data_IF_847224723001
#
_entry.id   IF_847224723001
#
_cell.length_a   1.000
_cell.length_b   1.000
_cell.length_c   1.000
_cell.angle_alpha   90.00
_cell.angle_beta   90.00
_cell.angle_gamma   90.00
#
_symmetry.space_group_name_H-M   'P 1'
#
loop_
_entity.id
_entity.type
_entity.pdbx_description
1 polymer ?
#
# COMPACT_ATOMS: atom_id res chain seq x y z
N UNK A 1 26.26 -26.33 -9.57
CA UNK A 1 26.90 -25.35 -8.55
C UNK A 1 25.80 -24.39 -7.99
N UNK A 2 25.52 -24.15 -7.06
CA UNK A 2 24.82 -23.60 -6.84
C UNK A 2 24.46 -22.38 -5.99
N UNK A 3 23.97 -21.31 -7.40
CA UNK A 3 23.95 -19.75 -6.99
C UNK A 3 23.13 -19.44 -5.89
N UNK A 4 23.58 -18.18 -5.07
CA UNK A 4 22.38 -17.48 -4.08
C UNK A 4 22.58 -16.53 -4.62
N UNK A 5 21.29 -15.75 -4.71
CA UNK A 5 20.33 -13.71 -4.45
C UNK A 5 20.16 -13.69 -3.20
N UNK A 6 20.25 -12.49 -3.21
CA UNK A 6 19.38 -12.20 -2.06
C UNK A 6 17.92 -12.12 -2.28
N UNK A 7 17.35 -12.16 -1.55
CA UNK A 7 15.74 -11.75 -1.23
C UNK A 7 15.44 -10.78 -2.38
N UNK A 8 14.18 -11.52 -2.49
CA UNK A 8 13.41 -10.01 -3.20
C UNK A 8 12.81 -9.07 -2.32
N UNK A 9 12.18 -8.20 -2.72
CA UNK A 9 11.74 -7.18 -1.95
C UNK A 9 9.71 -6.48 -2.40
N UNK A 10 9.56 -7.08 -1.82
CA UNK A 10 7.85 -6.52 -1.98
C UNK A 10 7.68 -4.43 -1.85
N UNK A 11 7.75 -3.58 -3.13
CA UNK A 11 7.82 -2.42 -2.34
C UNK A 11 6.13 -2.26 -2.06
N UNK A 12 5.63 -3.01 -2.04
CA UNK A 12 3.92 -2.25 -1.96
C UNK A 12 3.01 -3.62 -2.10
N UNK A 13 2.16 -3.93 -0.68
CA UNK A 13 1.54 -5.01 -0.65
C UNK A 13 0.33 -4.50 0.28
N UNK A 14 -0.60 -5.46 0.50
CA UNK A 14 -1.77 -5.34 1.77
C UNK A 14 -1.84 -6.80 2.14
N UNK A 15 -1.34 -6.94 3.29
CA UNK A 15 -1.01 -8.19 3.89
C UNK A 15 -2.78 -8.65 4.52
N UNK A 16 -3.63 -7.43 4.59
CA UNK A 16 -4.25 -7.83 5.15
C UNK A 16 -5.17 -8.57 4.18
N UNK A 17 -5.41 -8.80 3.20
CA UNK A 17 -6.15 -9.33 1.83
C UNK A 17 -6.12 -10.88 1.58
N UNK A 18 -5.05 -11.22 2.23
CA UNK A 18 -4.35 -12.39 1.84
C UNK A 18 -5.50 -13.87 2.26
N UNK A 19 -6.27 -13.50 3.27
CA UNK A 19 -7.51 -13.87 3.84
C UNK A 19 -8.79 -13.91 2.96
N UNK A 20 -8.87 -12.57 2.44
CA UNK A 20 -9.76 -12.46 1.76
C UNK A 20 -10.18 -13.37 0.01
N UNK A 21 -9.47 -13.91 -0.11
CA UNK A 21 -9.33 -14.87 -1.20
C UNK A 21 -10.56 -16.02 -0.88
N UNK A 22 -11.63 -15.94 -1.62
CA UNK A 22 -12.96 -16.83 -1.22
C UNK A 22 -14.22 -16.01 -0.71
N UNK A 23 -13.28 -14.38 -0.16
CA UNK A 23 -15.06 -13.61 -0.01
C UNK A 23 -15.81 -13.50 -0.81
N UNK A 24 -17.49 -13.56 -0.13
CA UNK A 24 -18.35 -13.83 -1.23
C UNK A 24 -18.36 -12.17 -2.30
N UNK A 25 -18.48 -12.70 -3.57
CA UNK A 25 -18.22 -11.53 -5.05
C UNK A 25 -19.81 -10.56 -4.43
N UNK A 26 -19.45 -9.21 -4.78
CA UNK A 26 -19.98 -7.82 -4.46
C UNK A 26 -21.54 -8.83 -5.20
N UNK A 27 -22.65 -7.83 -4.32
CA UNK A 27 -24.18 -8.50 -5.42
C UNK A 27 -24.41 -7.73 -6.12
N UNK A 28 -23.51 -6.36 -6.58
CA UNK A 28 -23.67 -6.20 -7.78
C UNK A 28 -21.84 -5.84 -8.51
N UNK A 29 -22.15 -6.16 -9.42
CA UNK A 29 -20.64 -6.00 -10.37
C UNK A 29 -20.21 -4.91 -10.17
N UNK A 30 -19.03 -4.76 -10.12
CA UNK A 30 -18.24 -3.34 -9.89
C UNK A 30 -18.24 -3.00 -11.55
N UNK A 31 -18.08 -1.88 -11.86
CA UNK A 31 -17.74 -1.15 -13.27
C UNK A 31 -17.04 -0.52 -13.74
N UNK A 32 -16.18 0.03 -12.24
CA UNK A 32 -15.07 1.07 -12.28
C UNK A 32 -14.09 0.88 -10.85
N UNK A 33 -13.12 1.69 -11.15
CA UNK A 33 -12.16 1.42 -9.63
C UNK A 33 -12.70 2.02 -8.83
N UNK A 34 -13.68 2.99 -8.56
CA UNK A 34 -14.70 3.57 -7.10
C UNK A 34 -14.82 2.41 -6.69
N UNK A 35 -16.13 1.94 -7.54
CA UNK A 35 -16.86 0.47 -7.16
C UNK A 35 -16.10 -0.68 -6.59
N UNK A 36 -14.89 -0.63 -7.50
CA UNK A 36 -14.07 -2.09 -6.81
C UNK A 36 -13.77 -1.96 -5.37
N UNK A 37 -13.49 -0.46 -4.66
CA UNK A 37 -13.02 -0.21 -3.32
C UNK A 37 -13.83 -0.07 -2.47
N UNK A 38 -15.69 0.51 -3.13
CA UNK A 38 -16.96 0.53 -2.53
C UNK A 38 -17.11 -0.56 -1.92
N UNK A 39 -17.10 -1.64 -2.80
CA UNK A 39 -18.05 -2.51 -2.49
C UNK A 39 -17.34 -4.10 -2.33
N UNK A 40 -15.84 -3.89 -2.41
CA UNK A 40 -14.83 -4.96 -2.21
C UNK A 40 -13.99 -4.45 -0.91
N UNK A 41 -13.03 -3.38 -1.28
CA UNK A 41 -11.90 -3.35 -0.51
C UNK A 41 -12.29 -2.59 1.13
N UNK A 42 -13.27 -1.60 0.57
CA UNK A 42 -13.53 -0.80 1.94
C UNK A 42 -14.53 -1.93 2.75
N UNK A 43 -15.17 -2.80 2.14
CA UNK A 43 -16.22 -3.51 2.96
C UNK A 43 -15.38 -4.80 3.65
N UNK A 44 -14.22 -4.99 3.29
CA UNK A 44 -12.70 -5.81 3.40
C UNK A 44 -12.23 -5.02 4.94
N UNK A 45 -11.97 -3.88 5.02
CA UNK A 45 -11.65 -3.24 5.84
C UNK A 45 -12.44 -3.08 7.03
N UNK A 46 -13.63 -3.12 7.06
CA UNK A 46 -14.59 -2.86 8.06
C UNK A 46 -14.37 -4.19 8.80
N UNK A 47 -14.56 -5.04 8.18
CA UNK A 47 -14.89 -6.40 8.54
C UNK A 47 -13.27 -6.94 9.55
N UNK A 48 -12.53 -6.40 9.29
CA UNK A 48 -10.96 -6.84 9.86
C UNK A 48 -10.81 -6.38 11.82
N UNK A 49 -10.92 -7.73 12.41
CA UNK A 49 -10.24 -7.56 13.65
C UNK A 49 -8.73 -8.23 13.87
N UNK A 50 -8.04 -7.87 15.20
CA UNK A 50 -6.85 -8.10 15.68
C UNK A 50 -6.47 -9.70 14.98
N UNK A 51 -7.44 -10.80 15.13
CA UNK A 51 -7.35 -11.65 14.75
C UNK A 51 -7.09 -12.34 13.35
N UNK A 52 -8.33 -11.78 12.52
CA UNK A 52 -8.21 -11.80 11.30
C UNK A 52 -6.80 -11.17 10.50
N UNK A 53 -6.10 -10.27 11.20
CA UNK A 53 -5.65 -8.95 10.57
C UNK A 53 -4.09 -10.19 11.04
N UNK A 54 -3.88 -10.37 11.91
CA UNK A 54 -2.38 -11.47 12.48
C UNK A 54 -2.55 -12.60 11.38
N UNK A 55 -3.51 -13.58 11.10
CA UNK A 55 -3.75 -14.68 9.98
C UNK A 55 -3.44 -14.33 9.08
N UNK A 56 -4.18 -12.99 8.23
CA UNK A 56 -3.60 -12.86 7.01
C UNK A 56 -2.23 -12.51 6.69
N UNK A 57 -1.95 -11.92 7.92
CA UNK A 57 -0.51 -11.49 7.45
C UNK A 57 0.45 -12.49 7.79
N UNK A 58 -0.03 -13.38 8.58
CA UNK A 58 0.92 -14.51 8.40
C UNK A 58 1.04 -15.17 6.99
N UNK A 59 -0.44 -15.71 7.01
CA UNK A 59 -0.42 -16.43 5.22
C UNK A 59 0.03 -15.57 4.31
N UNK A 60 0.26 -14.40 4.46
CA UNK A 60 0.48 -13.24 3.38
C UNK A 60 2.28 -13.41 3.10
N UNK A 61 2.98 -13.44 4.79
CA UNK A 61 4.49 -13.80 4.36
C UNK A 61 5.23 -15.25 4.30
N UNK A 62 3.93 -16.40 4.62
CA UNK A 62 4.08 -17.23 4.06
C UNK A 62 4.47 -17.53 2.70
N UNK A 63 3.67 -16.69 1.68
CA UNK A 63 3.40 -17.14 0.36
C UNK A 63 4.90 -16.33 0.01
N UNK A 64 4.99 -14.92 0.69
CA UNK A 64 5.86 -14.43 0.33
C UNK A 64 7.41 -15.22 0.06
N UNK A 65 7.90 -15.83 1.21
CA UNK A 65 8.73 -16.76 1.25
C UNK A 65 8.77 -17.54 0.43
N UNK A 66 7.71 -18.39 -0.16
CA UNK A 66 7.49 -19.41 -0.96
C UNK A 66 8.10 -18.84 -2.25
N UNK A 67 7.74 -17.54 -2.56
CA UNK A 67 8.10 -16.69 -3.96
C UNK A 67 9.74 -16.04 -3.63
N UNK A 68 10.56 -15.92 -2.56
CA UNK A 68 11.29 -15.72 -2.77
C UNK A 68 11.75 -14.27 -1.95
N UNK A 69 11.05 -13.57 -1.28
CA UNK A 69 10.50 -12.35 -1.25
C UNK A 69 10.68 -12.52 0.51
N UNK A 70 11.41 -11.65 0.87
CA UNK A 70 12.56 -11.60 2.00
C UNK A 70 11.98 -10.43 2.80
N UNK A 71 11.34 -9.58 2.10
CA UNK A 71 11.04 -8.07 2.37
C UNK A 71 9.98 -7.36 1.85
N UNK A 72 9.17 -6.04 2.58
CA UNK A 72 7.58 -6.47 2.84
C UNK A 72 7.47 -4.95 3.18
N UNK A 73 6.96 -4.12 2.46
CA UNK A 73 6.49 -2.90 2.57
C UNK A 73 4.87 -3.03 2.61
N UNK A 74 4.50 -2.99 3.86
CA UNK A 74 2.86 -3.35 3.72
C UNK A 74 1.71 -1.94 4.04
N UNK A 75 0.80 -1.68 3.54
CA UNK A 75 -0.28 -0.81 3.76
C UNK A 75 -1.50 -1.17 4.14
N UNK A 76 -1.70 -0.62 5.02
CA UNK A 76 -3.13 -1.50 6.38
C UNK A 76 -3.98 -0.95 6.90
N UNK A 77 -5.16 -1.20 6.37
CA UNK A 77 -6.59 -0.27 6.74
C UNK A 77 -7.64 -1.56 7.63
N UNK A 78 -7.77 -1.38 8.92
CA UNK A 78 -8.87 -1.60 9.83
C UNK A 78 -9.83 -0.95 10.42
N UNK A 79 -10.33 0.13 10.20
CA UNK A 79 -10.95 1.20 11.11
C UNK A 79 -12.04 0.65 12.25
N UNK A 80 -11.94 -0.85 12.06
CA UNK A 80 -12.50 -1.41 13.71
C UNK A 80 -11.84 -2.06 14.99
N UNK A 81 -10.35 -2.02 14.37
CA UNK A 81 -9.13 -2.56 14.84
C UNK A 81 -8.02 -1.65 14.26
N UNK A 82 -8.26 -0.52 14.99
CA UNK A 82 -7.06 0.35 14.31
C UNK A 82 -5.82 0.33 15.62
N UNK A 83 -5.81 0.47 17.10
CA UNK A 83 -4.99 0.09 17.51
C UNK A 83 -4.19 -1.25 17.90
N UNK A 84 -3.13 -1.44 17.79
CA UNK A 84 -2.35 -2.36 17.99
C UNK A 84 -2.99 -3.12 16.44
N UNK A 85 -2.58 -2.68 15.30
CA UNK A 85 -2.70 -3.53 13.93
C UNK A 85 -1.57 -3.75 13.50
N UNK A 86 -0.66 -2.67 13.47
CA UNK A 86 0.96 -2.72 13.03
C UNK A 86 1.57 -3.93 14.11
N UNK A 87 1.17 -3.72 15.40
CA UNK A 87 2.07 -5.23 15.98
C UNK A 87 1.86 -6.07 15.23
N UNK A 88 0.33 -6.36 15.25
CA UNK A 88 0.12 -8.09 15.07
C UNK A 88 0.59 -8.58 13.75
N UNK A 89 0.76 -7.50 13.01
CA UNK A 89 1.18 -7.33 11.41
C UNK A 89 3.07 -7.89 11.76
N UNK A 90 3.56 -7.27 12.22
CA UNK A 90 4.61 -7.38 12.53
C UNK A 90 5.25 -8.74 13.17
N UNK A 91 4.60 -9.20 14.36
CA UNK A 91 4.61 -10.33 15.34
C UNK A 91 4.41 -11.40 14.38
N UNK A 92 3.54 -11.20 13.24
CA UNK A 92 2.87 -12.62 12.14
C UNK A 92 4.15 -12.43 11.14
N UNK A 93 4.16 -11.65 10.47
CA UNK A 93 5.63 -11.65 9.60
C UNK A 93 6.99 -12.42 10.35
N UNK A 94 7.58 -11.41 11.33
CA UNK A 94 8.36 -11.87 12.20
C UNK A 94 8.40 -13.18 12.77
N UNK A 95 7.53 -13.94 13.03
CA UNK A 95 7.29 -15.16 13.53
C UNK A 95 7.27 -16.24 11.82
N UNK A 96 7.40 -15.92 10.92
CA UNK A 96 7.59 -16.63 9.57
C UNK A 96 9.13 -15.98 9.07
N UNK A 97 9.63 -15.20 9.40
CA UNK A 97 10.75 -14.29 9.01
C UNK A 97 10.90 -13.94 8.10
N UNK A 98 10.02 -12.93 7.48
CA UNK A 98 9.81 -11.85 6.75
C UNK A 98 10.20 -10.32 7.36
N UNK A 99 10.80 -9.91 6.61
CA UNK A 99 11.36 -8.52 7.54
C UNK A 99 9.94 -7.33 6.54
N UNK A 100 9.40 -6.66 7.59
CA UNK A 100 7.91 -5.95 7.07
C UNK A 100 8.21 -4.56 7.43
N UNK A 101 7.79 -3.30 7.02
CA UNK A 101 7.43 -1.95 7.28
C UNK A 101 6.38 -1.95 7.35
N UNK A 102 5.96 -1.29 8.37
CA UNK A 102 4.46 -1.25 8.13
C UNK A 102 3.85 -0.29 8.30
N UNK A 103 2.67 0.21 7.57
CA UNK A 103 1.84 1.42 7.77
C UNK A 103 0.45 1.57 7.87
N UNK A 104 -0.13 2.36 8.77
CA UNK A 104 -1.70 2.74 8.80
C UNK A 104 -2.01 3.65 7.75
N UNK A 105 -2.97 3.20 7.01
CA UNK A 105 -3.76 4.04 5.84
C UNK A 105 -4.33 4.70 6.50
N UNK A 106 -4.15 6.43 7.01
CA UNK A 106 -5.04 7.13 7.14
C UNK A 106 -5.66 7.50 6.59
N UNK A 107 -7.21 8.02 6.83
CA UNK A 107 -8.24 8.00 6.01
C UNK A 107 -9.62 8.86 6.79
N UNK A 108 -10.47 9.62 6.08
CA UNK A 108 -11.70 10.28 6.44
C UNK A 108 -13.05 9.76 6.55
N UNK A 109 -12.70 8.62 4.99
CA UNK A 109 -14.00 7.96 5.05
C UNK A 109 -14.78 7.36 6.64
N UNK A 110 -13.75 7.26 7.44
CA UNK A 110 -14.68 7.05 8.96
C UNK A 110 -14.61 8.38 9.65
N UNK A 111 -14.58 9.49 9.26
CA UNK A 111 -14.61 10.67 10.32
C UNK A 111 -13.24 11.18 10.94
N UNK A 112 -13.10 12.38 10.90
CA UNK A 112 -11.91 12.55 11.62
C UNK A 112 -11.18 11.90 12.97
N UNK A 113 -11.56 11.34 13.60
CA UNK A 113 -11.42 10.66 15.00
C UNK A 113 -11.02 9.63 14.63
N UNK A 114 -11.07 8.91 13.36
CA UNK A 114 -10.88 7.42 12.61
C UNK A 114 -9.29 7.85 12.32
N UNK A 115 -9.39 8.94 11.33
CA UNK A 115 -8.11 9.51 10.83
C UNK A 115 -6.91 9.52 12.09
N UNK A 116 -7.36 10.63 12.68
CA UNK A 116 -6.68 11.04 14.02
C UNK A 116 -6.18 9.24 14.74
N UNK A 117 -6.59 8.48 15.23
CA UNK A 117 -7.08 7.16 15.81
C UNK A 117 -4.99 6.71 14.84
N UNK A 118 -5.70 7.14 13.32
CA UNK A 118 -4.68 5.90 12.61
C UNK A 118 -3.45 7.07 12.53
N UNK A 119 -3.09 8.14 12.12
CA UNK A 119 -2.13 8.97 12.44
C UNK A 119 -1.56 8.22 13.83
N UNK A 120 -2.28 8.15 15.21
CA UNK A 120 -1.31 8.00 16.65
C UNK A 120 -0.92 6.45 16.39
N UNK A 121 -1.88 5.79 15.72
CA UNK A 121 -1.19 3.94 15.27
C UNK A 121 0.31 3.67 14.61
N UNK A 122 0.57 4.75 13.88
CA UNK A 122 1.69 4.97 12.90
C UNK A 122 2.57 5.85 13.59
N UNK A 123 1.99 6.73 15.00
CA UNK A 123 3.15 7.17 15.35
C UNK A 123 3.55 6.28 16.92
N UNK A 124 2.80 5.82 17.70
CA UNK A 124 2.66 4.55 18.95
C UNK A 124 3.80 3.73 17.97
N UNK A 125 3.40 2.75 16.93
CA UNK A 125 4.13 1.48 16.08
C UNK A 125 5.93 2.29 16.27
N UNK A 126 5.90 3.22 15.41
CA UNK A 126 7.00 3.74 14.52
C UNK A 126 7.93 4.62 16.12
N UNK A 127 7.09 4.87 17.36
CA UNK A 127 8.04 5.66 18.48
C UNK A 127 8.45 4.30 19.40
N UNK A 128 7.61 3.10 19.32
CA UNK A 128 8.27 2.20 19.86
C UNK A 128 9.28 0.98 19.34
N UNK A 129 10.02 1.52 18.31
CA UNK A 129 10.84 1.26 17.60
C UNK A 129 10.29 0.24 16.26
N UNK A 130 9.21 -0.08 15.77
CA UNK A 130 8.73 -0.73 14.56
C UNK A 130 9.36 -0.06 13.26
N UNK A 131 9.21 -1.11 12.52
CA UNK A 131 9.86 -0.54 11.38
C UNK A 131 8.71 -0.18 10.27
N UNK A 132 8.28 1.15 10.56
CA UNK A 132 7.45 1.84 10.08
C UNK A 132 7.68 2.99 8.71
N UNK A 133 6.45 3.66 7.87
CA UNK A 133 6.71 4.84 7.33
C UNK A 133 5.36 5.52 8.36
N UNK A 134 4.74 6.33 7.40
CA UNK A 134 3.15 7.39 7.81
C UNK A 134 2.33 6.76 6.45
N UNK A 135 1.35 5.79 6.92
CA UNK A 135 0.34 5.24 6.11
C UNK A 135 -0.53 6.39 5.54
N UNK A 136 -1.09 7.10 4.27
CA UNK A 136 -2.13 7.39 3.94
C UNK A 136 -2.54 6.78 3.02
N UNK A 137 -3.89 6.59 2.96
CA UNK A 137 -4.78 5.72 2.02
C UNK A 137 -4.78 6.22 0.55
N UNK A 138 -5.23 7.69 0.44
CA UNK A 138 -5.08 8.37 -1.02
C UNK A 138 -5.66 9.87 -0.57
N UNK A 139 -5.01 10.88 -1.38
CA UNK A 139 -5.51 12.15 -1.49
C UNK A 139 -6.80 12.29 -1.83
N UNK A 140 -7.89 11.57 -2.26
CA UNK A 140 -9.09 11.82 -2.56
C UNK A 140 -10.21 11.30 -1.53
N UNK A 141 -9.72 10.91 -0.55
CA UNK A 141 -10.26 10.19 0.58
C UNK A 141 -9.81 11.11 1.84
N UNK A 142 -8.83 11.71 1.79
CA UNK A 142 -8.22 12.51 3.28
C UNK A 142 -8.73 14.04 3.00
N UNK A 143 -8.82 15.08 4.00
CA UNK A 143 -8.85 16.01 4.30
C UNK A 143 -7.45 16.68 3.80
N UNK A 144 -7.12 17.99 3.64
CA UNK A 144 -5.71 18.59 3.00
C UNK A 144 -5.77 18.42 4.95
N UNK A 145 -6.30 18.80 5.76
CA UNK A 145 -5.68 18.88 7.27
C UNK A 145 -4.78 17.98 7.12
N UNK A 146 -5.85 16.75 6.97
CA UNK A 146 -5.05 14.88 7.41
C UNK A 146 -3.78 14.79 6.88
N UNK A 147 -4.17 15.25 6.16
CA UNK A 147 -2.70 15.10 4.82
C UNK A 147 -1.58 15.93 5.37
N UNK A 148 -1.53 16.86 5.77
CA UNK A 148 -0.43 17.94 6.22
C UNK A 148 -0.33 17.20 7.71
N UNK A 149 -0.62 16.88 8.56
CA UNK A 149 -0.48 16.13 9.66
C UNK A 149 -0.09 14.61 9.61
N UNK A 150 -0.19 14.01 8.70
CA UNK A 150 0.47 13.12 8.18
C UNK A 150 1.88 13.20 7.72
N UNK A 151 2.15 14.62 6.93
CA UNK A 151 3.57 14.66 6.19
C UNK A 151 3.91 15.74 7.70
N UNK A 152 3.41 16.30 8.81
CA UNK A 152 3.97 16.61 9.88
C UNK A 152 4.87 15.48 11.10
N UNK A 153 3.70 14.51 10.64
CA UNK A 153 3.83 13.50 11.65
C UNK A 153 5.11 12.31 11.42
N UNK A 154 4.98 12.46 9.95
CA UNK A 154 6.70 11.77 9.26
C UNK A 154 7.75 12.34 9.36
N UNK A 155 8.20 13.52 9.32
CA UNK A 155 8.76 14.50 9.79
C UNK A 155 9.24 14.54 11.30
N UNK A 156 8.32 14.44 11.86
CA UNK A 156 9.07 14.47 13.55
C UNK A 156 9.50 13.40 13.95
N UNK A 157 8.47 12.11 13.30
CA UNK A 157 9.64 10.87 13.55
C UNK A 157 10.80 10.64 12.40
N UNK A 158 11.08 11.05 11.77
CA UNK A 158 12.44 11.19 10.61
C UNK A 158 11.99 10.32 10.00
N UNK A 159 10.51 9.49 9.17
CA UNK A 159 10.46 8.50 8.07
C UNK A 159 9.65 9.17 6.78
N UNK A 160 9.31 8.38 6.52
CA UNK A 160 8.41 9.08 4.87
C UNK A 160 7.20 8.78 4.99
N UNK A 161 6.13 8.93 4.26
CA UNK A 161 4.96 8.95 3.84
C UNK A 161 4.59 7.61 3.01
N UNK A 162 4.00 6.66 3.06
CA UNK A 162 3.54 5.73 2.01
C UNK A 162 1.87 6.04 1.66
N UNK A 163 1.63 6.72 0.73
CA UNK A 163 0.25 6.61 -0.16
C UNK A 163 0.35 6.20 -1.44
N UNK A 164 -1.48 5.91 -1.73
CA UNK A 164 -1.77 5.77 -3.33
C UNK A 164 -1.61 6.98 -3.48
N UNK A 165 -1.26 7.07 -4.98
CA UNK A 165 -1.79 8.30 -5.94
C UNK A 165 -2.13 8.40 -6.96
N UNK A 166 -3.07 8.59 -6.97
CA UNK A 166 -3.46 8.98 -8.90
C UNK A 166 -3.99 7.65 -9.28
N UNK A 167 -4.33 6.18 -8.66
CA UNK A 167 -4.29 5.04 -9.35
C UNK A 167 -5.74 4.87 -10.43
N UNK A 168 -6.59 5.82 -9.83
CA UNK A 168 -8.18 5.67 -10.83
C UNK A 168 -8.00 7.24 -10.28
N UNK A 169 -9.05 7.56 -12.09
CA UNK A 169 -9.40 9.15 -12.53
C UNK A 169 -10.26 9.76 -11.04
N UNK A 170 -10.69 9.13 -10.06
CA UNK A 170 -11.08 9.64 -8.99
C UNK A 170 -10.23 10.55 -7.88
N UNK A 171 -9.14 9.99 -8.20
CA UNK A 171 -8.09 10.66 -7.50
C UNK A 171 -7.41 11.93 -8.44
N UNK A 172 -7.83 12.55 -9.55
CA UNK A 172 -7.20 13.35 -10.31
C UNK A 172 -6.73 14.76 -10.11
N UNK A 173 -6.82 14.85 -8.54
CA UNK A 173 -6.60 16.29 -7.57
C UNK A 173 -5.08 15.85 -7.18
N UNK A 174 -4.65 14.41 -7.40
CA UNK A 174 -3.87 13.86 -5.57
C UNK A 174 -2.76 14.82 -6.28
N UNK A 175 -2.06 14.88 -7.84
CA UNK A 175 -0.80 15.97 -7.86
C UNK A 175 -0.82 17.22 -7.36
N UNK A 176 -1.76 17.78 -7.54
CA UNK A 176 -1.62 19.49 -7.23
C UNK A 176 -1.78 19.56 -5.62
N UNK A 177 -2.91 18.39 -4.91
CA UNK A 177 -2.80 18.40 -3.78
C UNK A 177 -1.59 18.09 -2.83
N UNK A 178 -0.97 17.44 -3.53
CA UNK A 178 0.48 16.50 -2.53
C UNK A 178 2.07 17.48 -3.06
N UNK A 179 1.85 18.44 -4.33
CA UNK A 179 2.85 18.79 -4.97
C UNK A 179 4.36 19.52 -3.39
N UNK A 180 3.60 20.42 -3.10
CA UNK A 180 4.38 20.93 -1.75
C UNK A 180 4.85 20.03 -0.41
N UNK A 181 3.71 18.39 -0.39
CA UNK A 181 3.50 17.79 0.67
C UNK A 181 5.24 17.09 0.76
N UNK A 182 5.01 16.38 -0.68
CA UNK A 182 5.62 15.11 -1.32
C UNK A 182 7.36 15.23 -0.93
N UNK A 183 8.05 14.39 -0.64
CA UNK A 183 9.08 14.46 0.00
C UNK A 183 10.21 13.26 -0.60
N UNK A 184 11.10 13.25 -0.71
CA UNK A 184 12.24 11.82 -1.36
C UNK A 184 12.28 10.84 -0.76
N UNK A 185 11.62 10.95 0.77
CA UNK A 185 11.77 9.85 1.41
C UNK A 185 10.57 9.02 1.11
N UNK A 186 9.23 10.12 0.35
CA UNK A 186 7.78 9.04 0.36
C UNK A 186 7.77 8.05 -0.53
N UNK A 187 6.75 7.08 -0.46
CA UNK A 187 6.85 5.92 -1.23
C UNK A 187 5.20 6.46 -1.90
N UNK A 188 5.51 6.90 -3.17
CA UNK A 188 4.07 6.59 -4.19
C UNK A 188 4.14 5.61 -4.95
N UNK A 189 2.37 5.35 -4.58
CA UNK A 189 2.22 3.90 -5.05
C UNK A 189 1.12 4.17 -6.25
N UNK A 190 1.07 3.12 -7.40
CA UNK A 190 0.87 3.93 -8.77
C UNK A 190 0.68 4.52 -9.05
N UNK A 191 0.65 5.76 -9.48
CA UNK A 191 1.08 7.15 -9.91
C UNK A 191 0.35 7.25 -11.51
N UNK A 192 -0.82 6.06 -11.45
CA UNK A 192 -1.63 5.93 -13.27
C UNK A 192 -1.48 6.88 -14.27
N UNK A 193 -2.58 8.10 -12.92
CA UNK A 193 -3.02 9.18 -13.54
C UNK A 193 -2.20 10.46 -12.95
N UNK A 194 -1.55 10.21 -12.64
CA UNK A 194 -0.67 11.44 -12.02
C UNK A 194 -0.29 12.70 -13.29
N UNK A 195 -0.36 13.72 -12.93
CA UNK A 195 0.08 14.56 -13.85
C UNK A 195 0.48 15.78 -13.93
N UNK A 196 2.06 15.51 -12.31
CA UNK A 196 2.80 16.12 -12.76
C UNK A 196 3.70 15.44 -11.97
N UNK A 197 5.64 15.64 -11.91
CA UNK A 197 6.37 14.62 -11.07
C UNK A 197 6.12 15.22 -9.37
N UNK A 198 6.05 14.20 -8.98
CA UNK A 198 5.91 14.45 -7.35
C UNK A 198 6.76 14.03 -6.67
N UNK A 199 7.95 14.70 -5.76
CA UNK A 199 9.19 13.88 -5.06
C UNK A 199 8.72 12.58 -4.55
N UNK A 200 9.93 11.95 -4.30
CA UNK A 200 9.45 9.87 -4.36
C UNK A 200 9.75 9.07 -4.75
N UNK A 201 9.53 8.22 -4.05
CA UNK A 201 9.94 6.41 -4.94
C UNK A 201 8.81 6.21 -5.07
N UNK A 202 8.48 5.38 -6.76
CA UNK A 202 6.90 5.06 -7.44
C UNK A 202 7.06 3.44 -6.91
N UNK A 203 5.87 3.01 -6.19
CA UNK A 203 5.62 1.53 -6.17
C UNK A 203 4.71 1.47 -7.28
N UNK A 204 5.10 0.53 -8.31
CA UNK A 204 4.55 0.38 -9.76
C UNK A 204 3.96 -1.19 -9.90
N UNK A 205 2.72 -1.20 -9.82
CA UNK A 205 2.18 -2.33 -9.57
C UNK A 205 1.45 -2.75 -10.51
N UNK A 206 2.30 -3.50 -11.48
CA UNK A 206 1.39 -3.55 -12.99
C UNK A 206 0.20 -4.74 -13.13
N UNK A 207 0.46 -5.83 -12.10
CA UNK A 207 -0.67 -6.66 -12.31
C UNK A 207 -2.14 -6.14 -11.69
N UNK A 208 -1.70 -5.40 -10.36
CA UNK A 208 -3.24 -4.61 -10.10
C UNK A 208 -3.35 -4.00 -10.35
N UNK A 209 -3.13 -3.06 -11.28
CA UNK A 209 -3.43 -2.14 -12.68
C UNK A 209 -4.02 -2.37 -13.63
N UNK A 210 -3.63 -3.81 -14.16
CA UNK A 210 -3.96 -4.53 -14.81
C UNK A 210 -5.66 -5.27 -14.59
N UNK A 211 -5.52 -5.71 -13.87
CA UNK A 211 -6.53 -6.79 -12.92
C UNK A 211 -7.97 -5.14 -12.65
N UNK A 212 -7.11 -4.24 -12.50
CA UNK A 212 -8.44 -3.18 -11.58
C UNK A 212 -8.88 -2.38 -12.79
N UNK A 213 -7.61 -2.49 -13.92
CA UNK A 213 -8.46 -1.79 -14.98
C UNK A 213 -7.81 -0.45 -15.06
N UNK A 214 -7.25 0.15 -14.52
CA UNK A 214 -7.02 1.52 -14.21
C UNK A 214 -5.88 1.98 -15.27
N UNK A 215 -4.92 1.13 -16.03
CA UNK A 215 -4.41 1.72 -16.90
C UNK A 215 -3.16 1.66 -16.47
N UNK A 216 -2.19 1.87 -17.50
CA UNK A 216 -0.93 1.65 -17.27
C UNK A 216 0.31 3.09 -16.69
N UNK A 217 1.44 2.97 -15.82
CA UNK A 217 1.37 4.47 -15.22
C UNK A 217 2.84 4.46 -15.85
N UNK A 218 2.58 4.29 -16.92
CA UNK A 218 4.10 5.06 -18.03
C UNK A 218 5.38 5.29 -17.11
N UNK A 219 5.90 3.88 -16.21
CA UNK A 219 6.56 4.26 -14.70
C UNK A 219 8.33 4.52 -15.52
N UNK A 220 8.50 4.23 -16.96
CA UNK A 220 9.70 4.84 -17.62
C UNK A 220 9.89 6.03 -18.19
N UNK A 221 8.91 7.02 -17.97
CA UNK A 221 8.81 8.04 -18.36
C UNK A 221 8.86 9.11 -17.22
N UNK A 222 8.86 8.65 -15.74
CA UNK A 222 9.30 9.12 -14.73
C UNK A 222 10.61 9.50 -14.32
N UNK A 223 11.29 10.64 -13.71
CA UNK A 223 12.48 10.52 -12.86
C UNK A 223 12.33 10.32 -11.93
N UNK A 224 11.23 9.69 -11.13
CA UNK A 224 11.05 8.99 -9.84
C UNK A 224 12.54 7.60 -9.92
N UNK A 225 12.85 7.18 -8.65
CA UNK A 225 13.54 5.79 -8.67
C UNK A 225 12.17 5.12 -8.66
N UNK A 226 12.26 4.16 -9.16
CA UNK A 226 10.78 3.34 -9.33
C UNK A 226 11.12 1.49 -8.71
N UNK A 227 10.21 1.00 -7.83
CA UNK A 227 10.31 -0.12 -7.32
C UNK A 227 8.95 -1.31 -7.69
N UNK A 228 9.33 -2.05 -8.14
CA UNK A 228 7.74 -2.71 -7.83
C UNK A 228 7.02 -2.91 -6.84
N UNK A 229 5.86 -3.59 -6.65
CA UNK A 229 4.98 -3.81 -5.63
C UNK A 229 3.77 -5.15 -6.44
N UNK A 230 3.11 -5.36 -5.14
CA UNK A 230 1.75 -6.10 -5.47
C UNK A 230 0.86 -6.09 -5.26
N UNK A 231 0.93 -5.09 -5.01
CA UNK A 231 -1.06 -4.87 -3.91
C UNK A 231 -1.46 -5.89 -3.44
N UNK A 232 -2.63 -6.02 -3.35
CA UNK A 232 -3.04 -6.69 -2.81
C UNK A 232 -3.22 -8.24 -3.34
N UNK A 233 -2.54 -8.71 -4.28
CA UNK A 233 -2.91 -10.08 -4.78
C UNK A 233 -1.69 -10.96 -4.50
N UNK A 234 -1.07 -11.14 -3.63
CA UNK A 234 -0.23 -11.96 -3.30
C UNK A 234 1.18 -11.34 -3.68
N UNK A 235 2.41 -12.10 -3.28
CA UNK A 235 3.62 -11.73 -3.29
C UNK A 235 4.86 -12.36 -4.10
N UNK A 236 4.39 -12.68 -5.86
CA UNK A 236 5.21 -12.91 -6.30
C UNK A 236 6.14 -11.81 -7.34
N UNK A 237 6.96 -11.50 -6.74
CA UNK A 237 7.87 -10.41 -6.98
C UNK A 237 8.32 -11.14 -8.93
N UNK A 238 8.35 -11.54 -9.33
CA UNK A 238 9.35 -12.00 -10.51
C UNK A 238 8.04 -12.38 -11.21
N UNK A 239 6.68 -12.65 -10.93
CA UNK A 239 5.45 -12.49 -11.86
C UNK A 239 4.98 -10.87 -12.01
N UNK A 240 5.39 -9.63 -11.36
CA UNK A 240 5.37 -8.51 -10.94
C UNK A 240 6.38 -8.17 -11.79
N UNK A 241 7.87 -8.62 -12.33
CA UNK A 241 8.75 -8.07 -13.07
C UNK A 241 8.47 -8.42 -14.64
N UNK A 242 8.34 -9.48 -14.61
CA UNK A 242 7.97 -10.46 -15.94
C UNK A 242 6.60 -8.96 -16.63
N UNK A 243 5.48 -9.37 -15.95
CA UNK A 243 4.56 -8.20 -16.49
C UNK A 243 4.25 -6.44 -16.28
N UNK A 244 5.64 -6.25 -15.38
CA UNK A 244 6.34 -4.67 -15.80
C UNK A 244 6.91 -4.79 -17.07
N UNK A 245 7.92 -5.87 -17.61
CA UNK A 245 8.59 -6.11 -18.60
C UNK A 245 7.65 -5.83 -20.32
N UNK A 246 6.86 -6.82 -20.12
CA UNK A 246 5.58 -6.77 -21.09
C UNK A 246 5.12 -5.62 -21.86
N UNK A 247 4.48 -5.10 -20.27
CA UNK A 247 3.82 -3.81 -20.27
C UNK A 247 4.92 -2.62 -20.78
N UNK A 248 6.00 -2.86 -20.54
CA UNK A 248 6.88 -1.64 -21.18
C UNK A 248 6.97 -2.33 -22.51
N UNK A 249 7.10 -3.17 -23.07
CA UNK A 249 7.15 -3.74 -24.33
C UNK A 249 5.95 -3.79 -25.46
N UNK A 250 5.10 -3.97 -24.85
CA UNK A 250 3.94 -3.60 -25.22
C UNK A 250 3.51 -1.89 -25.62
N UNK A 251 4.00 -1.03 -24.88
CA UNK A 251 3.99 0.44 -25.19
C UNK A 251 4.74 1.29 -26.36
N UNK A 252 5.67 -0.14 -26.69
CA UNK A 252 6.95 0.81 -27.44
C UNK A 252 6.34 -0.01 -29.19
#
# INVERSE_FOLDING_TARGET
MTSTTPGLVCGHHHLYSSLARGMPAPPIQPTNFLEILQQVWWRLDTALDLDMIYWSAKLGAVEALMNGTTGIIDHHESPNAIEGSLDVIAQACAEVGVRVVCSYGVTDRHGSDAGRRGLEENRRFIASGGRGMVGVHAAFTCSDELLENASGLANDLGVGVHIHVAEGTDDFAAGARLEKLAQDNWLLVHCVHLDRDLSGTIAHNPRSNMNNGVGYAHPAQRSNKVILGTDGIGADMLEEMRLAYVAYRAED
#
